data_IF_419284227106
#
_entry.id   IF_419284227106
#
_cell.length_a   1.000
_cell.length_b   1.000
_cell.length_c   1.000
_cell.angle_alpha   90.00
_cell.angle_beta   90.00
_cell.angle_gamma   90.00
#
_symmetry.space_group_name_H-M   'P 1'
#
loop_
_entity.id
_entity.type
_entity.pdbx_description
1 polymer ?
#
# COMPACT_ATOMS: atom_id res chain seq x y z
N UNK A 1 -75.25 48.47 19.45
CA UNK A 1 -73.92 47.41 20.15
C UNK A 1 -74.15 46.21 19.11
N UNK A 2 -73.27 45.98 18.31
CA UNK A 2 -73.42 45.21 17.17
C UNK A 2 -72.16 44.40 17.22
N UNK A 3 -72.03 43.11 17.75
CA UNK A 3 -71.18 41.94 17.77
C UNK A 3 -70.87 41.47 16.50
N UNK A 4 -69.81 41.61 16.05
CA UNK A 4 -69.27 40.94 14.67
C UNK A 4 -68.02 39.40 15.45
N UNK A 5 -68.85 37.85 14.92
CA UNK A 5 -67.64 37.07 14.87
C UNK A 5 -66.35 36.91 14.02
N UNK A 6 -65.41 36.73 14.39
CA UNK A 6 -64.20 36.65 13.66
C UNK A 6 -64.05 35.12 13.38
N UNK A 7 -63.92 35.44 11.68
CA UNK A 7 -64.01 33.88 11.39
C UNK A 7 -62.36 33.41 11.83
N UNK A 8 -62.17 32.55 12.16
CA UNK A 8 -60.67 31.96 11.91
C UNK A 8 -60.88 30.90 10.89
N UNK A 9 -60.23 31.15 10.03
CA UNK A 9 -59.61 30.32 8.55
C UNK A 9 -58.74 29.16 9.15
N UNK A 10 -58.75 27.90 9.55
CA UNK A 10 -57.82 26.77 9.64
C UNK A 10 -57.29 26.88 8.15
N UNK A 11 -55.96 27.33 7.97
CA UNK A 11 -54.85 26.96 7.02
C UNK A 11 -54.68 24.78 6.88
N UNK A 12 -55.05 24.07 6.81
CA UNK A 12 -55.02 22.68 6.66
C UNK A 12 -53.60 22.37 5.95
N UNK A 13 -52.34 22.48 5.21
CA UNK A 13 -50.96 22.27 4.94
C UNK A 13 -51.48 20.58 4.82
N UNK A 14 -51.37 20.05 3.51
CA UNK A 14 -51.58 18.87 3.20
C UNK A 14 -49.75 18.01 3.80
N UNK A 15 -49.72 17.38 4.08
CA UNK A 15 -48.60 16.59 4.24
C UNK A 15 -48.26 15.95 3.36
N UNK A 16 -47.28 15.81 2.85
CA UNK A 16 -46.95 15.10 1.76
C UNK A 16 -45.93 14.01 2.19
N UNK A 17 -46.86 13.20 2.41
CA UNK A 17 -45.84 11.60 3.00
C UNK A 17 -45.39 11.20 1.71
N UNK A 18 -43.91 11.62 1.65
CA UNK A 18 -42.58 10.78 0.82
C UNK A 18 -43.08 9.08 1.43
N UNK A 19 -43.31 8.51 0.82
CA UNK A 19 -43.03 7.28 0.74
C UNK A 19 -42.01 6.76 0.20
N UNK A 20 -40.55 6.84 1.15
CA UNK A 20 -39.78 6.00 0.70
C UNK A 20 -39.90 4.33 0.40
N UNK A 21 -40.03 4.33 -0.78
CA UNK A 21 -39.99 2.72 -1.42
C UNK A 21 -38.49 2.61 -0.40
N UNK A 22 -38.58 1.37 0.07
CA UNK A 22 -37.08 0.46 0.44
C UNK A 22 -36.17 0.14 -0.93
N UNK A 23 -35.42 1.49 -1.13
CA UNK A 23 -34.18 0.59 -1.75
C UNK A 23 -33.57 -0.31 -1.21
N UNK A 24 -33.65 -1.85 -1.54
CA UNK A 24 -33.43 -2.73 -1.14
C UNK A 24 -31.32 -2.69 -1.55
N UNK A 25 -30.73 -1.65 -0.93
CA UNK A 25 -29.00 -1.58 -1.07
C UNK A 25 -28.76 -2.66 -1.07
N UNK A 26 -28.09 -3.46 -2.17
CA UNK A 26 -26.96 -5.09 -2.07
C UNK A 26 -25.73 -4.46 -2.25
N UNK A 27 -26.02 -4.63 -0.43
CA UNK A 27 -24.57 -5.09 0.04
C UNK A 27 -23.36 -6.04 -0.19
N UNK A 28 -22.86 -5.82 -0.98
CA UNK A 28 -21.94 -7.11 -1.31
C UNK A 28 -20.59 -7.02 -0.07
N UNK A 29 -20.70 -7.85 0.60
CA UNK A 29 -19.10 -8.21 1.18
C UNK A 29 -18.35 -9.46 0.93
N UNK A 30 -17.14 -8.96 1.18
CA UNK A 30 -15.93 -10.14 0.17
C UNK A 30 -15.03 -9.92 1.64
N UNK A 31 -14.33 -11.12 1.48
CA UNK A 31 -13.56 -11.87 1.78
C UNK A 31 -12.40 -12.75 0.95
N UNK A 32 -11.03 -12.00 1.42
CA UNK A 32 -9.94 -12.25 0.22
C UNK A 32 -8.77 -12.32 1.31
N UNK A 33 -8.03 -12.62 0.90
CA UNK A 33 -6.38 -13.13 1.43
C UNK A 33 -5.36 -13.52 0.75
N UNK A 34 -4.18 -13.57 1.01
CA UNK A 34 -3.02 -13.98 0.61
C UNK A 34 -2.30 -15.18 1.89
N UNK A 35 -1.82 -15.84 1.87
CA UNK A 35 -0.74 -16.63 2.76
C UNK A 35 0.16 -17.31 1.76
N UNK A 36 0.89 -17.22 2.66
CA UNK A 36 2.32 -17.33 2.72
C UNK A 36 3.65 -17.91 3.63
N UNK A 37 4.17 -19.11 2.77
CA UNK A 37 4.96 -19.27 4.29
C UNK A 37 6.03 -20.28 3.11
N UNK A 38 7.20 -20.14 3.60
CA UNK A 38 8.55 -20.89 3.16
C UNK A 38 9.61 -21.08 3.97
N UNK A 39 10.61 -21.69 3.66
CA UNK A 39 11.81 -22.31 4.45
C UNK A 39 12.90 -21.67 3.91
N UNK A 40 13.57 -20.71 4.84
CA UNK A 40 14.40 -20.36 3.81
C UNK A 40 15.86 -19.55 5.18
N UNK A 41 16.69 -19.42 4.58
CA UNK A 41 17.78 -18.73 5.17
C UNK A 41 17.80 -17.20 5.10
N UNK A 42 17.80 -16.38 6.01
CA UNK A 42 17.66 -14.44 6.02
C UNK A 42 19.35 -13.95 5.66
N UNK A 43 19.00 -12.62 5.66
CA UNK A 43 20.38 -11.77 5.72
C UNK A 43 21.54 -12.46 7.39
N UNK A 44 21.01 -12.14 7.87
CA UNK A 44 21.29 -12.75 9.28
C UNK A 44 21.95 -14.45 9.26
N UNK A 45 21.72 -15.28 8.65
CA UNK A 45 22.02 -16.00 8.51
C UNK A 45 21.09 -17.13 9.61
N UNK A 46 20.04 -16.80 9.63
CA UNK A 46 19.08 -17.39 10.79
C UNK A 46 18.54 -18.20 9.29
N UNK A 47 17.96 -19.67 9.66
CA UNK A 47 17.30 -20.19 9.34
C UNK A 47 15.69 -20.40 9.71
N UNK A 48 14.78 -20.40 8.95
CA UNK A 48 13.45 -20.32 9.38
C UNK A 48 12.41 -20.83 8.36
N UNK A 49 11.69 -21.29 9.25
CA UNK A 49 10.22 -21.94 8.68
C UNK A 49 8.68 -20.41 8.89
N UNK A 50 8.50 -19.66 7.79
CA UNK A 50 7.84 -18.34 8.25
C UNK A 50 7.62 -17.53 7.31
N UNK A 51 7.00 -16.66 7.23
CA UNK A 51 6.65 -15.39 5.90
C UNK A 51 8.16 -15.08 4.97
N UNK A 52 7.83 -15.17 4.11
CA UNK A 52 8.73 -14.99 2.87
C UNK A 52 8.56 -13.54 2.46
N UNK A 53 6.66 -14.03 1.73
CA UNK A 53 6.36 -12.56 1.39
C UNK A 53 5.28 -12.07 2.06
N UNK A 54 4.24 -11.30 2.21
CA UNK A 54 3.40 -10.95 3.53
C UNK A 54 2.27 -11.40 3.44
N UNK A 55 1.74 -12.18 4.61
CA UNK A 55 0.72 -12.50 4.57
C UNK A 55 -0.86 -11.65 5.16
N UNK A 56 -1.85 -11.77 4.36
CA UNK A 56 -3.08 -10.73 4.39
C UNK A 56 -4.55 -11.46 4.67
N UNK A 57 -5.33 -10.95 5.24
CA UNK A 57 -7.02 -10.76 5.24
C UNK A 57 -7.78 -9.78 5.22
N UNK A 58 -8.85 -9.73 4.24
CA UNK A 58 -8.89 -8.39 4.12
C UNK A 58 -10.70 -8.44 3.92
N UNK A 59 -11.23 -8.01 4.49
CA UNK A 59 -12.68 -7.49 4.32
C UNK A 59 -13.08 -6.20 3.34
N UNK A 60 -13.77 -6.51 2.86
CA UNK A 60 -14.36 -5.12 1.97
C UNK A 60 -15.87 -5.25 1.95
N UNK A 61 -16.56 -4.30 1.37
CA UNK A 61 -17.86 -4.34 0.95
C UNK A 61 -17.80 -2.80 0.08
N UNK A 62 -19.39 -3.07 -0.53
CA UNK A 62 -19.55 -1.80 -1.21
C UNK A 62 -20.99 -1.52 -0.89
N UNK A 63 -21.67 -0.75 -1.01
CA UNK A 63 -23.58 -0.54 -1.02
C UNK A 63 -23.72 0.81 -1.52
N UNK A 64 -24.64 0.38 -2.99
CA UNK A 64 -24.88 1.08 -3.61
C UNK A 64 -25.75 2.40 -2.88
N UNK A 65 -26.00 3.46 -3.02
CA UNK A 65 -26.68 4.62 -2.50
C UNK A 65 -27.40 5.25 -3.72
N UNK A 66 -27.35 4.28 -4.56
CA UNK A 66 -27.78 4.95 -6.43
C UNK A 66 -27.32 6.26 -6.79
N UNK A 67 -27.67 6.95 -8.23
CA UNK A 67 -27.27 7.46 -9.10
C UNK A 67 -25.40 7.84 -9.29
N UNK A 68 -25.11 6.77 -9.22
CA UNK A 68 -23.73 5.84 -9.51
C UNK A 68 -23.07 6.07 -8.17
N UNK A 69 -23.74 6.29 -6.99
CA UNK A 69 -22.76 6.46 -5.55
C UNK A 69 -22.46 5.56 -4.97
N UNK A 70 -21.69 5.28 -4.23
CA UNK A 70 -21.95 3.99 -2.94
C UNK A 70 -20.59 4.37 -2.02
N UNK A 71 -21.21 3.66 -0.74
CA UNK A 71 -20.38 3.90 0.08
C UNK A 71 -19.89 2.43 0.38
N UNK A 72 -18.60 2.83 1.05
CA UNK A 72 -17.19 1.51 0.46
C UNK A 72 -16.28 1.60 2.00
N UNK A 73 -16.24 0.10 2.21
CA UNK A 73 -15.29 -0.22 3.91
C UNK A 73 -14.17 -1.15 3.09
N UNK A 74 -12.99 -0.90 4.10
CA UNK A 74 -12.36 -1.93 3.86
C UNK A 74 -11.56 -2.03 5.30
N UNK A 75 -11.66 -3.24 5.55
CA UNK A 75 -10.76 -3.39 6.84
C UNK A 75 -9.57 -5.05 6.47
N UNK A 76 -8.62 -5.14 6.56
CA UNK A 76 -7.22 -5.78 6.40
C UNK A 76 -6.22 -5.97 7.60
N UNK A 77 -5.60 -6.75 7.35
CA UNK A 77 -4.86 -7.54 8.67
C UNK A 77 -4.06 -8.03 8.35
N UNK A 78 -2.56 -7.83 8.40
CA UNK A 78 -1.27 -8.92 8.21
C UNK A 78 -1.17 -9.86 9.46
N UNK A 79 -0.67 -11.04 9.13
CA UNK A 79 0.02 -11.57 10.23
C UNK A 79 0.94 -13.05 9.81
N UNK A 80 1.88 -13.23 10.72
CA UNK A 80 2.87 -14.44 10.40
C UNK A 80 2.31 -15.86 10.19
N UNK A 81 2.05 -16.49 9.43
CA UNK A 81 1.26 -17.51 9.31
C UNK A 81 2.00 -18.67 9.76
N UNK A 82 2.95 -18.87 10.23
CA UNK A 82 3.67 -19.98 11.00
C UNK A 82 3.43 -19.62 12.47
N UNK A 83 3.08 -18.48 13.07
CA UNK A 83 3.16 -18.00 13.99
C UNK A 83 1.23 -17.34 14.81
N UNK A 84 0.85 -17.26 14.18
CA UNK A 84 -0.73 -17.17 13.78
C UNK A 84 -0.75 -15.97 14.73
N UNK A 85 0.58 -15.16 15.00
CA UNK A 85 -0.07 -13.79 15.08
C UNK A 85 0.23 -12.39 14.39
N UNK A 86 -0.52 -11.67 14.92
CA UNK A 86 -0.51 -10.28 13.60
C UNK A 86 0.80 -10.11 13.03
N UNK A 87 1.66 -9.54 12.50
CA UNK A 87 2.68 -8.73 11.87
C UNK A 87 3.47 -8.88 12.31
N UNK A 88 5.09 -8.83 12.79
CA UNK A 88 5.95 -8.30 13.31
C UNK A 88 5.56 -8.80 14.83
N UNK A 89 5.70 -10.12 14.74
CA UNK A 89 5.48 -10.89 16.26
C UNK A 89 4.31 -10.64 17.29
N UNK A 90 2.54 -9.83 16.53
CA UNK A 90 1.98 -9.43 17.54
C UNK A 90 1.99 -7.93 18.43
N UNK A 91 3.16 -7.38 17.53
CA UNK A 91 3.20 -6.02 18.19
C UNK A 91 2.46 -5.10 17.61
N UNK A 92 1.72 -5.59 16.05
CA UNK A 92 1.02 -4.21 15.46
C UNK A 92 -0.45 -4.58 16.22
N UNK A 93 -1.01 -3.25 15.49
CA UNK A 93 -2.89 -3.29 15.67
C UNK A 93 -3.11 -4.22 14.64
N UNK A 94 -4.42 -4.64 15.53
CA UNK A 94 -4.94 -6.20 14.58
C UNK A 94 -4.97 -5.75 13.05
N UNK A 95 -6.34 -4.52 13.31
CA UNK A 95 -6.41 -3.44 11.22
C UNK A 95 -5.21 -2.98 11.05
N UNK A 96 -4.02 -3.75 10.87
CA UNK A 96 -2.86 -2.75 10.59
C UNK A 96 -3.00 -2.27 9.64
N UNK A 97 -3.35 -3.39 8.71
CA UNK A 97 -3.30 -3.16 6.81
C UNK A 97 -4.09 -2.39 6.58
N UNK A 98 -5.51 -1.94 6.41
CA UNK A 98 -5.95 -1.18 5.72
C UNK A 98 -7.41 -1.11 7.36
N UNK A 99 -7.85 0.11 7.25
CA UNK A 99 -9.27 0.40 8.43
C UNK A 99 -9.82 1.60 7.75
N UNK A 100 -10.31 1.50 6.89
CA UNK A 100 -11.12 3.06 6.36
C UNK A 100 -12.89 2.50 5.67
N UNK A 101 -13.25 3.57 5.97
CA UNK A 101 -14.94 3.76 4.98
C UNK A 101 -14.85 4.98 4.11
N UNK A 102 -15.55 5.29 2.86
CA UNK A 102 -15.47 6.06 1.91
C UNK A 102 -16.72 6.06 1.32
N UNK A 103 -16.54 7.18 0.41
CA UNK A 103 -17.68 6.94 -1.06
C UNK A 103 -17.19 6.88 -2.10
N UNK A 104 -17.28 6.41 -2.89
CA UNK A 104 -16.71 6.29 -4.43
C UNK A 104 -18.31 6.67 -5.48
N UNK A 105 -17.89 7.43 -6.28
CA UNK A 105 -18.46 7.83 -7.61
C UNK A 105 -18.04 8.38 -9.04
N UNK A 106 -18.79 9.44 -9.44
CA UNK A 106 -18.22 9.47 -10.95
C UNK A 106 -17.10 10.48 -10.46
N UNK A 107 -16.74 11.10 -9.24
CA UNK A 107 -15.42 12.06 -9.13
C UNK A 107 -14.40 11.51 -8.38
N UNK A 108 -14.40 9.83 -8.82
CA UNK A 108 -13.58 9.05 -7.62
C UNK A 108 -13.97 8.42 -6.89
N UNK A 109 -12.95 8.28 -6.11
CA UNK A 109 -13.05 7.82 -4.38
C UNK A 109 -12.25 8.57 -3.35
N UNK A 110 -13.37 8.82 -2.19
CA UNK A 110 -12.20 9.44 -1.03
C UNK A 110 -12.52 8.64 0.32
N UNK A 111 -12.01 8.27 1.18
CA UNK A 111 -11.26 7.40 1.71
C UNK A 111 -11.72 8.19 3.30
N UNK A 112 -11.67 7.62 4.41
CA UNK A 112 -11.17 8.14 5.78
C UNK A 112 -10.76 6.90 6.57
N UNK A 113 -9.41 7.20 7.11
CA UNK A 113 -9.25 6.20 8.25
C UNK A 113 -7.66 5.73 8.05
N UNK A 114 -7.37 4.59 8.26
CA UNK A 114 -6.09 4.22 8.19
C UNK A 114 -5.44 3.85 6.68
N UNK A 115 -4.99 4.00 5.70
CA UNK A 115 -4.44 2.58 4.59
C UNK A 115 -3.20 3.68 3.91
N UNK A 116 -2.69 2.83 3.17
CA UNK A 116 -1.16 2.87 2.28
C UNK A 116 -1.35 4.70 1.87
N UNK A 117 0.02 5.61 2.21
CA UNK A 117 0.17 6.46 1.87
C UNK A 117 -0.02 6.64 -0.15
N UNK A 118 0.52 8.07 -1.25
CA UNK A 118 0.25 7.62 -2.14
C UNK A 118 1.65 7.06 -2.90
N UNK A 119 2.95 7.26 -2.03
CA UNK A 119 4.06 6.45 -2.75
C UNK A 119 3.71 5.13 -2.56
N UNK A 120 3.23 4.47 -1.25
CA UNK A 120 3.40 3.09 -0.72
C UNK A 120 2.33 2.39 -1.33
N UNK A 121 0.85 2.67 -1.17
CA UNK A 121 -0.10 2.57 -2.68
C UNK A 121 0.23 1.88 -3.72
N UNK A 122 1.61 2.14 -4.47
CA UNK A 122 1.02 1.73 -5.98
C UNK A 122 2.37 1.66 -6.52
N UNK A 123 3.40 2.15 -5.74
CA UNK A 123 4.95 1.76 -6.64
C UNK A 123 5.26 0.14 -6.10
N UNK A 124 4.95 -0.65 -5.65
CA UNK A 124 5.19 -2.03 -5.68
C UNK A 124 4.62 -2.66 -7.70
N UNK A 125 4.02 -2.07 -7.94
CA UNK A 125 4.13 -2.44 -9.37
C UNK A 125 5.46 -2.33 -10.41
N UNK A 126 6.70 -1.34 -10.29
CA UNK A 126 7.76 -1.61 -10.57
C UNK A 126 8.83 -2.28 -10.01
N UNK A 127 8.29 -3.10 -9.11
CA UNK A 127 9.33 -4.67 -8.68
C UNK A 127 8.99 -5.58 -8.77
N UNK A 128 9.57 -6.58 -9.20
CA UNK A 128 9.49 -8.39 -9.80
C UNK A 128 8.49 -8.92 -8.81
N UNK A 129 8.80 -8.89 -7.66
CA UNK A 129 7.64 -9.34 -6.86
C UNK A 129 6.85 -8.57 -5.80
N UNK A 130 6.96 -7.50 -6.64
CA UNK A 130 5.72 -6.01 -6.12
C UNK A 130 6.03 -5.58 -4.42
N UNK A 131 7.09 -5.64 -4.64
CA UNK A 131 7.79 -5.33 -2.98
C UNK A 131 7.06 -5.86 -1.82
N UNK A 132 7.13 -7.27 -2.18
CA UNK A 132 5.97 -8.23 -0.78
C UNK A 132 7.92 -9.21 -0.45
N UNK A 133 8.72 -9.69 -1.31
CA UNK A 133 9.71 -10.79 -1.24
C UNK A 133 10.76 -10.49 -0.26
N UNK A 134 10.87 -10.56 0.73
CA UNK A 134 11.75 -10.39 2.28
C UNK A 134 13.31 -10.91 1.54
N UNK A 135 13.45 -11.59 0.54
CA UNK A 135 14.67 -12.11 0.34
C UNK A 135 15.61 -11.98 -1.19
N UNK A 136 14.47 -11.65 -2.00
CA UNK A 136 14.80 -11.39 -3.56
C UNK A 136 14.36 -10.18 -3.80
N UNK A 137 13.56 -9.34 -3.71
CA UNK A 137 12.67 -7.98 -3.77
C UNK A 137 13.19 -7.02 -3.76
N UNK A 138 14.78 -6.15 -4.65
CA UNK A 138 15.58 -5.21 -4.11
C UNK A 138 14.90 -3.68 -3.75
N UNK A 139 13.15 -3.68 -4.05
CA UNK A 139 12.33 -2.63 -3.35
C UNK A 139 12.22 -2.98 -1.97
N UNK A 140 11.96 -4.39 -1.68
CA UNK A 140 11.81 -4.73 -0.31
C UNK A 140 13.08 -4.20 0.81
N UNK A 141 14.34 -3.92 0.22
CA UNK A 141 15.68 -4.01 0.63
C UNK A 141 15.64 -2.17 0.91
N UNK A 142 15.36 -1.82 -0.27
CA UNK A 142 16.32 -0.46 -0.05
C UNK A 142 15.16 0.85 -0.56
N UNK A 143 13.25 0.70 -0.81
CA UNK A 143 12.58 1.52 -1.20
C UNK A 143 12.01 2.27 -0.27
N UNK A 144 11.93 3.22 0.07
CA UNK A 144 11.72 4.39 0.97
C UNK A 144 12.40 4.05 2.15
N UNK A 145 13.78 3.97 1.96
CA UNK A 145 14.99 4.09 3.38
C UNK A 145 14.32 4.95 4.25
N UNK A 146 14.05 3.87 5.01
CA UNK A 146 13.89 4.65 6.75
C UNK A 146 12.85 5.85 6.84
N UNK A 147 12.22 6.26 5.42
CA UNK A 147 10.87 6.93 5.71
C UNK A 147 9.72 6.29 5.80
N UNK A 148 9.01 6.93 6.95
CA UNK A 148 7.96 6.69 7.69
C UNK A 148 6.75 7.46 7.20
N UNK A 149 5.58 7.23 6.63
CA UNK A 149 4.54 8.12 6.29
C UNK A 149 4.11 8.66 7.59
N UNK A 150 4.01 7.73 8.61
CA UNK A 150 3.04 8.29 10.15
C UNK A 150 4.13 7.59 11.15
N UNK A 151 5.22 8.57 11.42
CA UNK A 151 5.74 8.32 12.86
C UNK A 151 5.12 8.26 14.20
N UNK A 152 3.95 8.82 14.64
CA UNK A 152 3.21 8.55 15.18
C UNK A 152 2.61 7.15 15.48
N UNK A 153 1.97 6.83 14.68
CA UNK A 153 1.30 6.02 14.99
C UNK A 153 1.58 4.76 14.43
N UNK A 154 3.00 4.81 13.72
CA UNK A 154 3.10 3.12 13.50
C UNK A 154 4.49 2.67 14.39
N UNK A 155 4.42 3.27 15.80
CA UNK A 155 5.36 2.81 16.86
C UNK A 155 6.36 2.05 16.22
N UNK A 156 7.12 2.44 15.27
CA UNK A 156 8.67 1.98 14.81
C UNK A 156 8.20 0.24 14.67
N UNK A 157 7.12 -0.10 13.95
CA UNK A 157 6.43 -1.21 13.34
C UNK A 157 6.45 -1.31 11.71
N UNK A 158 7.31 -2.20 11.32
CA UNK A 158 7.72 -1.78 9.64
C UNK A 158 6.54 -1.74 8.31
N UNK A 159 5.77 -0.92 9.31
CA UNK A 159 4.20 -0.42 7.69
C UNK A 159 4.71 1.09 7.87
N UNK A 160 6.02 1.35 7.36
CA UNK A 160 6.28 2.98 7.33
C UNK A 160 5.83 3.81 5.97
N UNK A 161 5.02 2.75 5.63
CA UNK A 161 3.73 3.65 4.10
C UNK A 161 2.67 3.80 4.67
N UNK A 162 2.23 3.50 5.88
CA UNK A 162 0.98 3.91 6.64
C UNK A 162 0.80 5.02 7.01
N UNK A 163 -0.62 6.06 6.43
CA UNK A 163 -1.06 6.92 7.55
C UNK A 163 -2.36 6.35 8.27
N UNK A 164 -2.04 6.70 9.61
CA UNK A 164 -3.26 7.25 10.35
C UNK A 164 -4.29 8.53 10.59
N UNK A 165 -5.39 7.95 10.64
CA UNK A 165 -6.18 9.81 11.07
C UNK A 165 -6.05 9.79 9.47
N UNK A 166 -6.26 9.29 8.44
CA UNK A 166 -6.09 9.54 6.86
C UNK A 166 -7.38 10.14 6.18
N UNK A 167 -7.05 10.74 5.38
CA UNK A 167 -8.12 11.62 4.32
C UNK A 167 -7.26 10.69 2.85
N UNK A 168 -7.91 10.39 1.96
CA UNK A 168 -7.15 9.61 0.58
C UNK A 168 -8.44 9.97 0.03
N UNK A 169 -7.54 10.36 -1.36
CA UNK A 169 -8.14 10.80 -2.48
C UNK A 169 -7.84 10.19 -3.78
N UNK A 170 -8.64 9.27 -4.67
CA UNK A 170 -8.12 8.55 -5.83
C UNK A 170 -9.15 8.89 -6.97
N UNK A 171 -8.64 9.97 -7.93
CA UNK A 171 -9.17 10.20 -9.39
C UNK A 171 -9.81 9.50 -10.30
N UNK A 172 -11.17 9.93 -10.57
CA UNK A 172 -11.12 8.78 -11.94
C UNK A 172 -9.97 8.68 -12.87
N UNK A 173 -9.47 7.85 -13.93
CA UNK A 173 -8.62 7.52 -14.88
C UNK A 173 -9.44 8.20 -16.62
N UNK A 174 -8.06 9.41 -16.95
CA UNK A 174 -8.47 9.67 -17.97
C UNK A 174 -7.45 9.77 -19.15
N UNK A 175 -7.65 9.05 -19.76
CA UNK A 175 -6.47 8.62 -20.86
C UNK A 175 -5.34 8.17 -20.54
N UNK A 176 -5.54 7.08 -19.44
CA UNK A 176 -4.96 6.24 -18.69
C UNK A 176 -3.96 6.99 -17.64
N UNK A 177 -4.51 8.17 -16.83
CA UNK A 177 -3.99 8.95 -15.95
C UNK A 177 -4.96 8.82 -15.02
N UNK A 178 -4.49 8.92 -13.73
CA UNK A 178 -5.17 8.95 -12.54
C UNK A 178 -3.58 9.72 -11.58
N UNK A 179 -4.77 10.16 -10.27
CA UNK A 179 -4.31 11.33 -9.66
C UNK A 179 -4.60 10.70 -7.96
N UNK A 180 -3.81 10.59 -7.27
CA UNK A 180 -4.31 10.28 -6.27
C UNK A 180 -3.31 11.49 -4.75
N UNK A 181 -3.87 11.35 -3.38
CA UNK A 181 -4.01 12.30 -2.59
C UNK A 181 -3.63 11.82 -1.45
N UNK A 182 -2.98 11.49 -0.35
CA UNK A 182 -3.05 11.59 1.01
C UNK A 182 -2.81 12.59 2.19
N UNK A 183 -3.34 12.72 3.12
CA UNK A 183 -3.28 13.14 4.04
C UNK A 183 -3.47 13.06 5.70
N UNK A 184 -3.02 13.24 6.33
CA UNK A 184 -3.42 13.05 7.90
C UNK A 184 -2.85 14.34 8.76
N UNK A 185 -4.21 14.05 9.67
CA UNK A 185 -3.84 15.61 11.00
C UNK A 185 -3.53 14.50 12.01
N UNK A 186 -2.11 14.87 12.06
CA UNK A 186 -1.32 14.06 13.49
C UNK A 186 -1.80 15.47 14.95
N UNK A 187 -2.55 14.85 15.92
CA UNK A 187 -2.37 15.76 16.72
C UNK A 187 -1.23 15.37 17.55
N UNK A 188 0.11 15.57 17.85
CA UNK A 188 1.25 15.43 18.06
C UNK A 188 1.80 16.02 19.90
N UNK A 189 0.61 15.87 20.60
CA UNK A 189 1.18 16.50 21.73
C UNK A 189 1.72 15.57 22.66
N UNK A 190 2.30 14.26 22.05
CA UNK A 190 2.55 13.19 23.05
C UNK A 190 4.15 12.15 23.14
N UNK A 191 5.03 12.94 21.90
CA UNK A 191 5.46 11.90 21.50
C UNK A 191 7.04 12.60 21.15
N UNK A 192 8.16 12.51 21.96
CA UNK A 192 9.65 13.50 21.47
C UNK A 192 9.69 13.17 20.48
N UNK A 193 10.24 14.50 19.59
CA UNK A 193 10.42 14.67 17.95
C UNK A 193 9.43 13.91 17.44
N UNK A 194 8.30 13.94 17.39
CA UNK A 194 6.81 14.43 16.36
C UNK A 194 6.92 15.68 16.22
N UNK A 195 7.08 16.23 14.86
CA UNK A 195 6.68 17.40 14.26
C UNK A 195 5.08 17.68 14.43
N UNK A 196 4.77 18.88 14.47
CA UNK A 196 3.63 19.76 14.36
C UNK A 196 3.23 20.16 13.02
N UNK A 197 4.23 19.34 12.00
CA UNK A 197 3.48 19.29 10.91
C UNK A 197 2.25 17.64 10.47
N UNK A 198 1.27 18.17 9.32
CA UNK A 198 0.81 17.88 8.44
C UNK A 198 1.50 17.06 7.26
N UNK A 199 0.62 15.31 7.54
CA UNK A 199 1.45 14.59 6.71
C UNK A 199 0.73 14.80 5.07
N UNK A 200 1.39 15.07 4.19
CA UNK A 200 0.83 14.97 2.93
C UNK A 200 1.85 13.98 1.40
N UNK A 201 1.02 13.29 0.52
CA UNK A 201 1.62 13.17 0.00
C UNK A 201 0.43 13.00 -1.80
N UNK A 202 1.21 13.20 -2.54
CA UNK A 202 0.25 13.62 -3.97
C UNK A 202 1.41 11.83 -4.90
N UNK A 203 0.36 11.60 -6.19
CA UNK A 203 1.01 10.89 -7.53
C UNK A 203 0.30 10.96 -8.25
N UNK A 204 1.08 10.75 -9.43
CA UNK A 204 0.72 10.78 -10.80
C UNK A 204 1.09 9.74 -11.47
N UNK A 205 -0.45 8.89 -12.06
CA UNK A 205 -0.19 7.66 -11.99
C UNK A 205 -0.31 7.39 -13.42
N UNK A 206 0.27 6.62 -14.60
CA UNK A 206 -0.45 6.24 -16.05
C UNK A 206 0.03 5.03 -16.31
N UNK A 207 -0.84 4.68 -16.91
CA UNK A 207 -0.96 2.99 -17.17
C UNK A 207 -2.41 2.82 -18.29
N UNK A 208 -1.50 2.71 -19.76
CA UNK A 208 -2.07 2.55 -20.93
C UNK A 208 -1.44 2.05 -21.62
N UNK A 209 -2.20 0.30 -22.25
CA UNK A 209 -1.23 -0.64 -23.44
C UNK A 209 -0.33 -1.40 -22.43
N UNK A 210 0.93 -1.22 -22.60
CA UNK A 210 2.10 -1.57 -22.36
C UNK A 210 2.97 -0.75 -21.34
N UNK A 211 2.38 0.32 -21.06
CA UNK A 211 3.27 1.58 -20.12
C UNK A 211 2.73 1.57 -19.03
N UNK A 212 3.31 1.52 -17.85
CA UNK A 212 3.05 1.87 -16.77
C UNK A 212 4.05 2.64 -16.31
N UNK A 213 3.38 3.93 -15.90
CA UNK A 213 4.66 4.79 -14.66
C UNK A 213 3.87 6.00 -13.70
N UNK A 214 4.72 6.04 -13.26
CA UNK A 214 4.01 6.96 -11.58
C UNK A 214 5.68 7.84 -11.15
N UNK A 215 4.65 9.05 -10.70
CA UNK A 215 5.30 10.11 -10.06
C UNK A 215 5.24 10.46 -8.34
N UNK A 216 5.56 10.11 -7.54
CA UNK A 216 5.00 10.31 -6.25
C UNK A 216 5.61 11.20 -4.97
N UNK A 217 5.20 11.83 -4.77
CA UNK A 217 5.89 12.62 -3.64
C UNK A 217 5.04 12.54 -2.23
N UNK A 218 5.75 12.18 -1.00
CA UNK A 218 5.12 12.60 0.22
C UNK A 218 6.05 13.24 1.18
N UNK A 219 5.71 13.88 2.24
CA UNK A 219 5.80 14.07 3.28
C UNK A 219 5.42 14.00 4.60
N UNK A 220 6.05 13.29 5.83
CA UNK A 220 5.43 13.27 7.03
C UNK A 220 5.51 14.61 8.04
N UNK A 221 4.82 14.13 8.76
CA UNK A 221 4.69 15.40 10.06
C UNK A 221 6.40 16.08 10.72
N UNK A 222 7.11 15.21 10.64
CA UNK A 222 8.18 15.21 11.14
C UNK A 222 9.27 16.43 10.06
N UNK A 223 8.52 15.97 9.29
CA UNK A 223 9.20 17.03 7.77
C UNK A 223 9.85 15.84 6.65
N UNK A 224 10.29 14.64 7.25
CA UNK A 224 10.71 13.80 6.24
C UNK A 224 10.35 13.73 4.67
N UNK A 225 11.02 13.69 3.77
CA UNK A 225 10.32 13.39 2.47
C UNK A 225 11.03 12.41 1.61
N UNK A 226 9.84 11.52 0.95
CA UNK A 226 10.12 10.79 -0.19
C UNK A 226 9.76 11.03 -1.31
N UNK A 227 10.50 10.89 -2.09
CA UNK A 227 10.20 11.15 -4.10
C UNK A 227 10.27 10.21 -4.72
N UNK A 228 9.53 9.52 -5.75
CA UNK A 228 9.55 8.29 -6.30
C UNK A 228 9.25 8.01 -7.54
N UNK A 229 9.55 7.83 -8.41
CA UNK A 229 9.50 7.62 -10.24
C UNK A 229 9.68 5.94 -10.33
N UNK A 230 8.48 5.78 -10.95
CA UNK A 230 8.51 4.36 -11.46
C UNK A 230 7.86 4.41 -12.90
N UNK A 231 9.02 3.37 -13.38
CA UNK A 231 8.21 2.61 -15.10
C UNK A 231 8.21 1.32 -15.16
N UNK A 232 7.21 1.06 -16.20
CA UNK A 232 7.32 -0.31 -16.45
C UNK A 232 7.06 -0.59 -18.19
N UNK A 233 7.60 -1.47 -18.68
CA UNK A 233 6.63 -1.78 -19.90
C UNK A 233 6.78 -3.77 -19.83
N UNK A 234 5.44 -4.08 -20.52
CA UNK A 234 5.28 -5.52 -20.75
C UNK A 234 5.23 -5.56 -22.71
N UNK A 235 5.88 -6.32 -22.57
CA UNK A 235 5.73 -6.59 -24.14
C UNK A 235 5.88 -8.35 -24.17
N UNK A 236 4.56 -9.17 -24.89
CA UNK A 236 4.69 -10.49 -24.88
C UNK A 236 5.02 -11.11 -23.28
N UNK A 237 5.85 -11.82 -22.98
CA UNK A 237 6.23 -12.35 -22.26
C UNK A 237 7.03 -12.49 -21.33
N UNK A 238 7.81 -10.89 -21.87
CA UNK A 238 8.49 -10.26 -21.00
C UNK A 238 7.94 -8.96 -20.17
N UNK A 239 8.28 -8.26 -18.93
CA UNK A 239 7.69 -7.29 -18.20
C UNK A 239 9.64 -6.48 -17.98
N UNK A 240 9.79 -5.25 -18.04
CA UNK A 240 11.33 -4.74 -17.73
C UNK A 240 10.04 -2.87 -16.81
N UNK A 241 11.18 -3.31 -15.89
CA UNK A 241 10.60 -2.38 -14.69
C UNK A 241 12.03 -1.37 -14.41
N UNK A 242 11.92 -0.47 -13.85
CA UNK A 242 12.62 0.62 -12.47
C UNK A 242 12.36 1.25 -12.11
N UNK A 243 12.76 2.14 -11.42
CA UNK A 243 12.67 2.73 -10.46
C UNK A 243 13.83 3.82 -9.67
N UNK A 244 13.46 5.25 -9.67
CA UNK A 244 14.84 5.93 -8.30
C UNK A 244 13.50 5.95 -7.49
N UNK A 245 14.19 6.30 -6.25
CA UNK A 245 13.43 6.94 -5.05
C UNK A 245 14.57 7.61 -4.33
N UNK A 246 14.36 8.59 -3.80
CA UNK A 246 15.02 9.68 -3.18
C UNK A 246 14.47 10.12 -1.39
N UNK A 247 14.85 9.49 -0.39
CA UNK A 247 14.09 9.90 0.70
C UNK A 247 15.14 10.90 1.31
N UNK A 248 14.23 11.99 2.15
CA UNK A 248 15.75 12.60 3.55
C UNK A 248 14.91 12.53 4.35
N UNK A 249 15.93 12.63 5.51
CA UNK A 249 15.71 12.91 7.33
C UNK A 249 15.76 13.92 7.57
N UNK A 250 15.21 14.29 8.43
CA UNK A 250 15.72 16.15 9.39
C UNK A 250 16.10 15.23 10.28
N UNK A 251 15.74 14.23 11.29
CA UNK A 251 16.32 13.87 12.85
C UNK A 251 16.10 12.15 12.70
N UNK A 252 17.69 11.80 13.78
CA UNK A 252 17.95 12.63 14.56
C UNK A 252 19.18 13.16 13.93
N UNK A 253 19.63 12.67 12.58
CA UNK A 253 20.61 13.68 11.74
C UNK A 253 20.04 13.87 10.32
N UNK A 254 20.41 15.14 9.59
CA UNK A 254 20.35 15.20 8.24
C UNK A 254 20.51 13.95 7.67
N UNK A 255 19.72 13.08 6.88
CA UNK A 255 20.62 12.32 6.00
C UNK A 255 19.49 11.93 4.57
N UNK A 256 20.55 11.99 3.58
CA UNK A 256 20.15 11.54 2.53
C UNK A 256 20.03 10.21 1.79
N UNK A 257 18.85 9.19 1.21
CA UNK A 257 19.12 8.04 0.82
C UNK A 257 18.26 7.95 -0.82
N UNK A 258 19.23 7.48 -1.47
CA UNK A 258 18.95 7.37 -3.05
C UNK A 258 18.78 6.22 -3.91
N UNK A 259 18.19 5.59 -4.18
CA UNK A 259 18.08 4.36 -4.75
C UNK A 259 17.75 3.93 -6.37
N UNK A 260 18.08 3.47 -6.50
CA UNK A 260 17.84 3.16 -8.33
C UNK A 260 17.77 1.79 -7.89
N UNK A 261 16.74 0.62 -8.68
CA UNK A 261 16.38 -0.53 -8.87
C UNK A 261 15.77 -0.74 -10.94
N UNK A 262 16.60 -1.59 -11.02
CA UNK A 262 15.90 -2.48 -12.39
C UNK A 262 15.43 -3.81 -11.70
N UNK A 263 14.13 -4.63 -12.83
CA UNK A 263 13.66 -5.41 -12.63
C UNK A 263 13.25 -5.78 -13.77
N UNK A 264 13.57 -7.28 -14.15
CA UNK A 264 12.78 -8.23 -15.33
C UNK A 264 12.26 -9.35 -14.81
N UNK A 265 10.66 -9.71 -15.33
CA UNK A 265 10.29 -10.93 -15.42
C UNK A 265 10.20 -11.36 -16.59
N UNK A 266 10.19 -12.70 -17.21
CA UNK A 266 9.61 -13.63 -18.40
C UNK A 266 9.30 -14.76 -17.55
N UNK A 267 8.06 -14.62 -18.22
CA UNK A 267 6.77 -15.96 -18.24
C UNK A 267 7.00 -17.05 -19.23
N UNK A 268 6.78 -18.01 -19.06
CA UNK A 268 6.11 -18.71 -19.67
C UNK A 268 5.60 -20.27 -19.29
N UNK A 269 4.63 -20.63 -20.05
CA UNK A 269 3.77 -21.60 -19.67
C UNK A 269 3.04 -21.16 -18.24
N UNK A 270 3.42 -22.17 -17.63
CA UNK A 270 3.00 -21.85 -15.69
C UNK A 270 4.68 -21.48 -14.74
N UNK A 271 5.35 -21.14 -15.26
CA UNK A 271 6.66 -20.73 -15.20
C UNK A 271 7.03 -18.84 -15.32
N UNK A 272 7.49 -18.44 -14.11
CA UNK A 272 8.22 -17.09 -14.22
C UNK A 272 9.25 -16.50 -13.71
N UNK A 273 10.20 -16.31 -14.61
CA UNK A 273 11.53 -16.17 -13.74
C UNK A 273 11.83 -14.66 -13.96
N UNK A 274 12.33 -14.32 -12.78
CA UNK A 274 12.63 -13.12 -11.92
C UNK A 274 14.12 -12.40 -11.55
N UNK A 275 14.59 -11.36 -12.36
CA UNK A 275 15.57 -10.76 -11.57
C UNK A 275 15.24 -9.12 -11.32
N UNK A 276 15.98 -9.05 -10.42
CA UNK A 276 16.08 -7.48 -9.80
C UNK A 276 17.30 -7.42 -9.17
N UNK A 277 17.94 -5.81 -9.65
CA UNK A 277 19.06 -5.12 -9.40
C UNK A 277 18.62 -4.04 -8.51
N UNK A 278 19.20 -3.91 -7.24
CA UNK A 278 19.32 -2.74 -6.57
C UNK A 278 20.51 -1.77 -6.30
N UNK A 279 20.43 -0.32 -6.09
CA UNK A 279 21.67 -0.14 -5.44
C UNK A 279 21.23 1.31 -4.45
N UNK A 280 21.51 1.36 -3.15
CA UNK A 280 21.36 1.95 -1.63
C UNK A 280 22.61 3.28 -2.15
N UNK A 281 22.35 4.63 -2.16
CA UNK A 281 23.74 5.36 -1.84
C UNK A 281 23.06 5.90 -0.64
N UNK A 282 23.53 5.80 0.80
CA UNK A 282 22.89 6.51 1.82
C UNK A 282 23.83 7.35 2.26
N UNK A 283 24.46 8.71 2.30
CA UNK A 283 25.10 9.88 2.12
C UNK A 283 26.28 9.32 1.68
N UNK A 284 26.71 8.45 0.81
CA UNK A 284 27.92 8.03 -0.04
C UNK A 284 28.05 7.00 0.33
N UNK A 285 27.73 6.40 1.41
CA UNK A 285 27.54 4.93 1.64
C UNK A 285 26.99 4.00 0.56
N UNK A 286 27.65 3.36 -0.25
CA UNK A 286 26.97 2.60 -1.55
C UNK A 286 26.97 0.81 -1.05
N UNK A 287 25.60 0.70 -1.11
CA UNK A 287 24.90 -1.05 -1.06
C UNK A 287 24.30 -1.78 -2.83
N UNK A 288 24.65 -2.33 -2.75
CA UNK A 288 24.63 -3.25 -3.96
C UNK A 288 23.91 -4.51 -3.69
N UNK A 289 22.45 -4.89 -4.63
CA UNK A 289 21.59 -5.71 -4.51
C UNK A 289 21.34 -6.78 -5.79
N UNK A 290 21.49 -7.80 -5.28
CA UNK A 290 21.03 -8.72 -6.60
C UNK A 290 20.11 -10.00 -5.94
N UNK A 291 18.92 -9.85 -6.86
CA UNK A 291 17.84 -10.86 -6.59
C UNK A 291 17.62 -11.81 -7.63
N UNK A 292 17.62 -12.80 -7.62
CA UNK A 292 16.93 -13.56 -7.98
C UNK A 292 15.38 -14.85 -7.88
N UNK A 293 14.69 -15.03 -8.85
CA UNK A 293 13.66 -15.96 -8.74
C UNK A 293 12.70 -16.55 -9.85
N UNK A 294 12.46 -17.90 -9.36
CA UNK A 294 11.51 -18.42 -9.87
C UNK A 294 10.33 -18.79 -9.12
N UNK A 295 8.92 -18.84 -10.10
CA UNK A 295 7.37 -18.62 -9.59
C UNK A 295 7.13 -20.52 -10.43
N UNK A 296 6.09 -20.83 -9.98
CA UNK A 296 5.55 -22.35 -11.01
C UNK A 296 4.29 -22.11 -10.33
N UNK A 297 3.20 -21.69 -11.20
CA UNK A 297 1.58 -21.55 -11.08
C UNK A 297 1.21 -23.37 -10.94
N UNK A 298 0.66 -23.47 -9.69
CA UNK A 298 0.24 -25.23 -9.53
C UNK A 298 -1.26 -24.95 -9.91
N UNK A 299 -1.94 -23.62 -9.58
CA UNK A 299 -3.17 -22.95 -10.01
C UNK A 299 -3.43 -21.52 -10.19
N UNK A 300 -4.47 -21.17 -10.58
CA UNK A 300 -4.73 -19.42 -10.48
C UNK A 300 -4.44 -19.17 -8.83
N UNK A 301 -4.22 -19.61 -8.31
CA UNK A 301 -4.38 -19.23 -6.84
C UNK A 301 -3.53 -19.19 -5.72
N UNK A 302 -2.36 -20.59 -6.46
CA UNK A 302 -1.57 -21.12 -5.75
C UNK A 302 -0.04 -21.08 -6.64
N UNK A 303 0.98 -21.11 -6.04
CA UNK A 303 2.20 -20.53 -6.48
C UNK A 303 3.29 -21.20 -5.34
N UNK A 304 4.41 -21.82 -6.20
CA UNK A 304 5.49 -22.58 -5.72
C UNK A 304 6.42 -21.54 -6.00
N UNK A 305 7.32 -21.31 -5.40
CA UNK A 305 8.69 -20.29 -5.38
C UNK A 305 9.98 -20.18 -4.82
N UNK A 306 10.84 -20.08 -5.45
CA UNK A 306 12.45 -19.75 -5.28
C UNK A 306 12.85 -18.63 -5.07
N UNK A 307 13.57 -17.79 -4.31
CA UNK A 307 14.04 -17.17 -3.99
C UNK A 307 15.40 -16.63 -3.40
N UNK A 308 16.49 -15.84 -4.36
CA UNK A 308 17.56 -15.75 -3.52
C UNK A 308 18.33 -14.40 -3.65
N UNK A 309 18.40 -13.77 -2.70
CA UNK A 309 19.14 -12.55 -2.84
C UNK A 309 20.41 -12.56 -2.09
N UNK A 310 21.65 -11.54 -2.55
CA UNK A 310 22.97 -10.67 -2.29
C UNK A 310 22.60 -9.75 -2.16
N UNK A 311 22.94 -8.85 -1.03
CA UNK A 311 23.40 -7.86 -0.33
C UNK A 311 24.73 -7.48 -0.46
N UNK A 312 25.63 -6.59 -0.95
CA UNK A 312 26.82 -6.47 -1.21
C UNK A 312 26.94 -4.26 -0.71
N UNK A 313 27.44 -4.30 0.52
CA UNK A 313 27.92 -3.09 0.80
C UNK A 313 29.10 -2.84 0.33
N UNK A 314 29.72 -1.81 -0.05
CA UNK A 314 30.77 -1.54 -0.51
C UNK A 314 31.85 -0.96 0.82
N UNK A 315 32.62 -1.61 0.81
CA UNK A 315 33.50 -1.68 2.28
C UNK A 315 33.60 -1.98 3.65
N UNK A 316 31.84 -3.26 3.42
CA UNK A 316 31.35 -4.45 3.94
C UNK A 316 31.75 -5.89 3.84
N UNK A 317 30.87 -6.17 4.96
CA UNK A 317 30.54 -7.94 4.51
C UNK A 317 29.56 -8.44 3.53
N UNK A 318 29.50 -8.81 2.58
CA UNK A 318 28.32 -9.30 1.52
C UNK A 318 27.89 -10.30 2.32
N UNK A 319 26.29 -10.36 2.85
CA UNK A 319 25.39 -11.43 2.65
C UNK A 319 24.75 -11.91 1.80
N UNK A 320 23.80 -13.14 2.21
CA UNK A 320 22.82 -13.81 1.86
C UNK A 320 21.76 -14.51 1.61
N UNK A 321 20.71 -14.43 1.27
CA UNK A 321 19.47 -14.96 1.71
C UNK A 321 19.31 -15.86 0.81
N UNK A 322 17.94 -17.18 0.62
CA UNK A 322 17.64 -17.85 -0.19
C UNK A 322 16.62 -18.40 0.72
N UNK A 323 15.09 -19.16 -0.37
CA UNK A 323 14.28 -20.00 0.31
C UNK A 323 13.24 -20.42 -0.56
N UNK A 324 12.38 -21.14 -0.15
CA UNK A 324 11.41 -21.61 -1.26
C UNK A 324 10.13 -21.93 -0.18
N UNK A 325 8.96 -21.37 -1.17
CA UNK A 325 7.83 -21.54 -0.22
C UNK A 325 6.68 -21.34 -1.31
N UNK A 326 5.46 -21.32 -0.71
CA UNK A 326 4.03 -21.76 -1.22
C UNK A 326 3.38 -20.41 -1.05
N UNK A 327 2.68 -20.08 -1.79
CA UNK A 327 1.32 -18.79 -1.77
C UNK A 327 0.16 -19.37 -2.26
N UNK A 328 -0.54 -19.15 -1.62
CA UNK A 328 -2.37 -19.16 -1.98
C UNK A 328 -3.21 -17.47 -1.70
N UNK A 329 -3.84 -17.68 -2.64
CA UNK A 329 -5.20 -16.48 -2.75
C UNK A 329 -6.50 -16.95 -2.84
N UNK A 330 -7.01 -16.10 -2.27
CA UNK A 330 -8.53 -16.85 -1.83
C UNK A 330 -9.57 -15.81 -1.77
#
# INVERSE_FOLDING_TARGET
MTNRPALRALLTLPFLTLTAAPVLAQSNVSLSGFLDVGVFRGFDKVKNVGTIQRSNLAFSGSEDLGDGLAATFKLSTRFDLDTGATEGAGAKPFWQGESTVGLKGAFGAVRFGRALDVVSANDWAYDPWYNFNRVASPAWQFWHYNYASDRTSNNGSAEYGRLANGVFYDSPSFGGFAAHLSGAFENSNTAPGSGTGNNFGASLNYDQGPVSAMLAHSKNSSGDKVTFVGGKYTVGSFQVMGAYDTSTFVAPVDSKAKVVTLGAVYSFGLTSLKLGLGRLDLDGAKTNFVGLGADYLLSKRTTLYVSAGRNDPKGGSASSAYGAGISHSF
#
